data_IF_583785910731
#
_entry.id   IF_583785910731
#
_cell.length_a   1.000
_cell.length_b   1.000
_cell.length_c   1.000
_cell.angle_alpha   90.00
_cell.angle_beta   90.00
_cell.angle_gamma   90.00
#
_symmetry.space_group_name_H-M   'P 1'
#
loop_
_entity.id
_entity.type
_entity.pdbx_description
1 polymer ?
#
# COMPACT_ATOMS: atom_id res chain seq x y z
N UNK A 1 -8.71 -12.97 -16.30
CA UNK A 1 -9.58 -14.01 -15.37
C UNK A 1 -9.20 -13.43 -14.27
N UNK A 2 -9.69 -13.20 -12.88
CA UNK A 2 -8.98 -13.01 -11.65
C UNK A 2 -8.78 -14.39 -10.80
N UNK A 3 -7.80 -14.65 -10.44
CA UNK A 3 -8.00 -15.92 -9.65
C UNK A 3 -7.12 -16.04 -8.43
N UNK A 4 -7.39 -16.50 -7.65
CA UNK A 4 -6.58 -16.61 -6.43
C UNK A 4 -5.46 -17.80 -6.48
N UNK A 5 -3.81 -16.96 -6.48
CA UNK A 5 -3.01 -18.24 -6.00
C UNK A 5 -2.24 -17.98 -4.79
N UNK A 6 -2.33 -18.69 -4.20
CA UNK A 6 -1.69 -18.86 -2.53
C UNK A 6 -1.49 -19.95 -1.87
N UNK A 7 -0.58 -20.49 -1.73
CA UNK A 7 -0.99 -21.86 -0.99
C UNK A 7 -0.61 -21.49 0.78
N UNK A 8 0.52 -21.18 0.87
CA UNK A 8 1.18 -20.93 2.84
C UNK A 8 0.53 -19.80 3.26
N UNK A 9 0.75 -19.13 2.66
CA UNK A 9 0.11 -17.47 4.01
C UNK A 9 -1.10 -17.65 3.72
N UNK A 10 -2.27 -17.89 2.62
CA UNK A 10 -3.84 -17.90 2.56
C UNK A 10 -4.37 -18.93 3.57
N UNK A 11 -3.04 -20.31 3.50
CA UNK A 11 -3.94 -20.85 4.82
C UNK A 11 -4.29 -20.46 6.06
N UNK A 12 -3.01 -19.51 6.53
CA UNK A 12 -2.67 -18.91 7.73
C UNK A 12 -3.57 -17.85 7.83
N UNK A 13 -4.39 -17.20 6.83
CA UNK A 13 -5.47 -16.15 6.53
C UNK A 13 -4.37 -14.65 6.59
N UNK A 14 -3.02 -14.87 6.78
CA UNK A 14 -2.05 -13.43 6.93
C UNK A 14 -2.35 -12.94 5.77
N UNK A 15 -2.41 -13.36 4.59
CA UNK A 15 -2.56 -12.70 3.41
C UNK A 15 -3.14 -13.41 2.10
N UNK A 16 -3.89 -12.44 1.04
CA UNK A 16 -4.26 -13.07 0.07
C UNK A 16 -3.53 -12.86 -1.02
N UNK A 17 -3.09 -13.46 -2.18
CA UNK A 17 -2.76 -13.99 -3.71
C UNK A 17 -3.18 -14.17 -4.44
N UNK A 18 -3.77 -12.84 -5.56
CA UNK A 18 -4.45 -13.28 -6.78
C UNK A 18 -3.27 -12.75 -8.22
N UNK A 19 -3.78 -13.31 -9.57
CA UNK A 19 -3.55 -13.35 -10.59
C UNK A 19 -4.35 -13.20 -11.23
N UNK A 20 -4.09 -12.06 -12.18
CA UNK A 20 -4.55 -12.33 -13.95
C UNK A 20 -4.23 -13.31 -14.89
N UNK A 21 -5.24 -13.76 -15.62
CA UNK A 21 -4.44 -14.78 -16.44
C UNK A 21 -5.78 -14.53 -18.07
N UNK A 22 -5.13 -15.25 -18.83
CA UNK A 22 -5.96 -14.89 -19.93
C UNK A 22 -6.60 -16.07 -20.04
N UNK A 23 -8.07 -15.70 -20.71
CA UNK A 23 -9.05 -16.98 -20.59
C UNK A 23 -8.35 -17.90 -21.69
N UNK A 24 -8.05 -17.70 -22.53
CA UNK A 24 -7.45 -18.78 -23.75
C UNK A 24 -5.84 -19.73 -23.29
N UNK A 25 -5.18 -18.92 -22.53
CA UNK A 25 -3.77 -19.73 -22.32
C UNK A 25 -3.54 -20.21 -20.92
N UNK A 26 -4.26 -19.83 -19.70
CA UNK A 26 -4.06 -19.25 -18.38
C UNK A 26 -2.62 -18.53 -17.92
N UNK A 27 -1.99 -17.92 -19.07
CA UNK A 27 -0.95 -17.46 -19.14
C UNK A 27 -0.91 -16.05 -17.94
N UNK A 28 0.14 -16.16 -16.89
CA UNK A 28 0.09 -14.64 -15.95
C UNK A 28 0.19 -13.88 -16.43
N UNK A 29 -0.89 -12.82 -16.36
CA UNK A 29 -0.40 -11.60 -17.05
C UNK A 29 0.38 -10.85 -15.78
N UNK A 30 -0.43 -10.67 -14.60
CA UNK A 30 -0.09 -10.11 -13.37
C UNK A 30 -0.10 -10.88 -12.28
N UNK A 31 0.68 -10.06 -10.81
CA UNK A 31 -0.11 -10.76 -9.63
C UNK A 31 0.19 -9.68 -8.58
N UNK A 32 -0.68 -10.04 -7.51
CA UNK A 32 -0.44 -9.48 -6.33
C UNK A 32 -0.84 -9.43 -5.08
N UNK A 33 0.02 -9.65 -3.93
CA UNK A 33 -1.07 -9.75 -2.44
C UNK A 33 -1.42 -8.79 -1.77
N UNK A 34 -2.56 -8.95 -0.88
CA UNK A 34 -3.18 -8.43 0.00
C UNK A 34 -3.02 -8.79 1.24
N UNK A 35 -2.96 -7.89 2.09
CA UNK A 35 -3.26 -8.24 3.60
C UNK A 35 -3.72 -7.22 3.86
N UNK A 36 -4.52 -7.51 5.37
CA UNK A 36 -5.35 -6.30 6.42
C UNK A 36 -3.84 -5.35 6.91
N UNK A 37 -4.36 -4.45 6.96
CA UNK A 37 -3.22 -3.52 7.91
C UNK A 37 -4.21 -2.24 8.08
N UNK A 38 -3.24 -1.53 9.22
CA UNK A 38 -3.77 -0.13 9.60
C UNK A 38 -2.43 0.74 9.79
N UNK A 39 -3.19 2.12 9.34
CA UNK A 39 -2.42 3.34 9.97
C UNK A 39 -2.22 3.73 11.58
N UNK A 40 -1.34 3.83 11.77
CA UNK A 40 -0.92 4.05 13.24
C UNK A 40 -0.94 5.27 13.73
N UNK A 41 -2.14 6.41 13.59
CA UNK A 41 -1.65 7.98 13.59
C UNK A 41 -1.41 8.64 15.06
N UNK A 42 -1.45 7.78 15.69
CA UNK A 42 -1.24 8.02 17.34
C UNK A 42 0.07 8.19 17.72
N UNK A 43 0.98 6.98 17.11
CA UNK A 43 2.46 7.19 17.22
C UNK A 43 3.29 7.88 16.17
N UNK A 44 2.40 8.64 15.23
CA UNK A 44 3.16 9.23 14.01
C UNK A 44 3.61 10.84 14.54
N UNK A 45 4.13 11.48 14.23
CA UNK A 45 4.94 12.72 14.54
C UNK A 45 3.95 13.67 13.85
N UNK A 46 3.54 14.73 14.94
CA UNK A 46 2.27 15.58 14.86
C UNK A 46 1.82 16.24 13.65
N UNK A 47 2.85 16.40 12.72
CA UNK A 47 2.82 17.08 11.15
C UNK A 47 1.68 16.14 10.17
N UNK A 48 2.42 14.73 10.43
CA UNK A 48 2.22 13.76 9.90
C UNK A 48 0.41 13.14 10.15
N UNK A 49 0.44 13.06 11.49
CA UNK A 49 -0.92 12.90 12.08
C UNK A 49 -1.63 13.94 11.79
N UNK A 50 -1.47 15.32 11.79
CA UNK A 50 -1.91 16.86 11.40
C UNK A 50 -3.06 16.59 9.87
N UNK A 51 -2.10 15.72 9.27
CA UNK A 51 -2.51 15.46 7.81
C UNK A 51 -3.00 14.56 7.22
N UNK A 52 -2.58 13.39 8.13
CA UNK A 52 -3.56 12.02 7.94
C UNK A 52 -5.28 12.34 8.29
N UNK A 53 -5.46 13.08 9.61
CA UNK A 53 -6.83 13.73 10.23
C UNK A 53 -7.64 14.68 9.69
N UNK A 54 -7.17 14.93 9.10
CA UNK A 54 -7.69 16.65 8.50
C UNK A 54 -9.08 16.34 8.02
N UNK A 55 -9.66 15.36 6.88
CA UNK A 55 -10.66 14.44 6.82
C UNK A 55 -11.33 14.06 6.83
N UNK A 56 -11.06 13.28 8.51
CA UNK A 56 -11.51 12.45 9.38
C UNK A 56 -12.34 12.76 10.47
N UNK A 57 -13.34 12.25 10.50
CA UNK A 57 -14.74 12.78 11.43
C UNK A 57 -14.12 12.35 12.89
N UNK A 58 -14.38 12.81 13.82
CA UNK A 58 -13.92 12.08 15.55
C UNK A 58 -12.70 11.56 15.34
N UNK A 59 -11.45 12.10 14.64
CA UNK A 59 -9.74 12.05 14.25
C UNK A 59 -9.28 11.40 15.38
N UNK A 60 -9.56 12.92 16.38
CA UNK A 60 -8.94 12.83 17.97
C UNK A 60 -9.20 11.63 18.59
N UNK A 61 -10.53 10.01 18.68
CA UNK A 61 -10.70 9.72 19.40
C UNK A 61 -10.15 7.88 18.35
N UNK A 62 -10.10 8.12 16.98
CA UNK A 62 -9.09 7.09 16.28
C UNK A 62 -7.72 7.03 16.19
N UNK A 63 -7.08 6.32 17.06
CA UNK A 63 -5.74 5.95 17.24
C UNK A 63 -5.08 5.30 15.53
N UNK A 64 -6.09 4.64 14.89
CA UNK A 64 -5.66 3.88 13.55
C UNK A 64 -7.10 4.09 12.93
N UNK A 65 -6.35 3.83 11.26
CA UNK A 65 -7.09 4.02 10.09
C UNK A 65 -7.23 2.47 9.52
N UNK A 66 -8.04 2.23 9.30
CA UNK A 66 -8.02 0.74 8.36
C UNK A 66 -7.33 0.85 7.32
N UNK A 67 -6.33 -0.37 6.73
CA UNK A 67 -5.48 0.18 5.43
C UNK A 67 -5.44 -1.53 4.76
N UNK A 68 -5.58 -1.43 3.87
CA UNK A 68 -4.71 -2.64 2.95
C UNK A 68 -3.37 -2.51 2.64
N UNK A 69 -2.46 -3.18 3.01
CA UNK A 69 -0.92 -3.34 2.43
C UNK A 69 -1.24 -4.70 1.40
N UNK A 70 -0.73 -3.78 0.22
CA UNK A 70 -0.15 -4.70 -0.61
C UNK A 70 1.20 -4.70 -0.80
N UNK A 71 1.48 -6.04 -0.88
CA UNK A 71 2.69 -6.83 -0.04
C UNK A 71 3.86 -7.26 -1.42
N UNK A 72 3.34 -7.85 -2.35
CA UNK A 72 3.96 -7.81 -3.97
C UNK A 72 3.00 -7.51 -4.66
N UNK A 73 3.49 -7.11 -5.92
CA UNK A 73 3.17 -6.65 -7.15
C UNK A 73 4.18 -6.89 -8.10
N UNK A 74 3.67 -7.72 -9.33
CA UNK A 74 4.67 -8.34 -10.27
C UNK A 74 4.13 -8.57 -11.88
N UNK A 75 4.44 -7.71 -12.57
CA UNK A 75 3.94 -8.08 -14.22
C UNK A 75 4.65 -8.63 -14.95
N UNK A 76 4.14 -9.98 -15.62
CA UNK A 76 4.99 -10.68 -16.48
C UNK A 76 5.69 -10.17 -17.45
N UNK A 77 7.17 -10.39 -17.38
CA UNK A 77 7.71 -9.30 -18.54
C UNK A 77 7.30 -9.41 -19.96
N UNK A 78 6.42 -10.49 -20.59
CA UNK A 78 5.81 -10.16 -21.91
C UNK A 78 4.76 -9.35 -21.65
N UNK A 79 4.53 -8.55 -20.70
CA UNK A 79 3.39 -7.50 -20.71
C UNK A 79 3.64 -6.63 -19.87
N UNK A 80 5.15 -6.10 -19.62
CA UNK A 80 6.19 -5.64 -18.83
C UNK A 80 5.91 -4.27 -20.70
N UNK A 81 6.06 -2.58 -19.99
CA UNK A 81 5.71 -1.68 -20.95
C UNK A 81 4.54 -1.33 -21.38
N UNK A 82 3.29 -2.01 -20.82
CA UNK A 82 2.17 -2.05 -21.26
C UNK A 82 1.16 -1.30 -20.77
N UNK A 83 1.94 -0.41 -19.34
CA UNK A 83 0.62 -0.13 -18.07
C UNK A 83 0.17 -0.74 -17.83
N UNK A 84 0.31 -1.85 -17.13
CA UNK A 84 -0.58 -3.34 -16.61
C UNK A 84 -0.43 -2.94 -15.52
N UNK A 85 0.98 -2.75 -15.24
CA UNK A 85 0.97 -2.31 -13.68
C UNK A 85 0.06 -1.09 -13.01
N UNK A 86 0.14 -0.01 -13.69
CA UNK A 86 -0.91 1.22 -13.69
C UNK A 86 -2.17 1.15 -13.27
N UNK A 87 -2.72 0.13 -14.25
CA UNK A 87 -3.92 -0.24 -14.50
C UNK A 87 -4.33 -1.77 -13.01
N UNK A 88 -3.41 -2.50 -13.24
CA UNK A 88 -3.21 -2.89 -11.64
C UNK A 88 -3.60 -2.47 -10.33
N UNK A 89 -2.99 -1.17 -10.12
CA UNK A 89 -3.45 -0.21 -9.28
C UNK A 89 -4.22 0.24 -8.94
N UNK A 90 -4.98 0.70 -10.24
CA UNK A 90 -5.87 1.30 -10.22
C UNK A 90 -7.46 -0.10 -9.74
N UNK A 91 -6.77 -1.20 -10.66
CA UNK A 91 -8.29 -2.10 -10.22
C UNK A 91 -7.98 -2.34 -9.02
N UNK A 92 -6.78 -2.59 -8.05
CA UNK A 92 -6.73 -2.97 -6.62
C UNK A 92 -7.50 -1.49 -5.68
N UNK A 93 -7.01 -0.30 -6.22
CA UNK A 93 -7.69 1.08 -5.73
C UNK A 93 -9.58 0.87 -5.81
N UNK A 94 -9.91 0.50 -6.77
CA UNK A 94 -11.37 0.30 -7.46
C UNK A 94 -12.36 -0.49 -6.46
N UNK A 95 -11.36 -1.95 -6.25
CA UNK A 95 -11.44 -3.32 -5.84
C UNK A 95 -12.21 -2.78 -4.44
N UNK A 96 -10.94 -2.11 -3.40
CA UNK A 96 -11.40 -1.54 -1.68
C UNK A 96 -12.27 -0.67 -1.60
N UNK A 97 -12.51 0.63 -3.00
CA UNK A 97 -13.85 1.28 -2.56
C UNK A 97 -15.13 0.56 -3.14
N UNK A 98 -15.32 -0.85 -3.74
CA UNK A 98 -16.43 -0.81 -4.07
C UNK A 98 -17.69 -1.17 -2.90
N UNK A 99 -18.77 -0.74 -2.93
CA UNK A 99 -19.83 -1.10 -1.92
C UNK A 99 -20.12 -2.26 -1.74
N UNK A 100 -19.47 -3.37 -2.73
CA UNK A 100 -19.38 -5.13 -2.69
C UNK A 100 -18.28 -5.18 -1.55
N UNK A 101 -17.64 -4.75 -1.02
CA UNK A 101 -16.31 -4.98 -0.25
C UNK A 101 -16.62 -5.11 1.05
N UNK A 102 -16.77 -6.35 1.71
CA UNK A 102 -17.01 -6.42 3.09
C UNK A 102 -15.90 -5.82 4.29
N UNK A 103 -14.65 -5.06 4.04
CA UNK A 103 -14.38 -4.40 4.86
C UNK A 103 -14.42 -3.19 4.71
N UNK A 104 -14.47 -1.79 5.85
CA UNK A 104 -14.26 -0.84 5.04
C UNK A 104 -12.21 -0.89 4.94
N UNK A 105 -11.84 -0.16 4.17
CA UNK A 105 -10.49 0.23 4.15
C UNK A 105 -10.44 1.84 3.58
N UNK A 106 -9.41 3.03 4.43
CA UNK A 106 -9.14 4.02 4.18
C UNK A 106 -8.03 4.16 3.16
N UNK A 107 -7.06 3.56 3.73
CA UNK A 107 -5.99 3.83 2.84
C UNK A 107 -5.16 1.95 2.36
N UNK A 108 -4.36 2.63 0.88
CA UNK A 108 -4.17 1.53 0.30
C UNK A 108 -2.36 2.00 0.53
N UNK A 109 -1.44 1.21 1.00
CA UNK A 109 0.20 1.09 1.13
C UNK A 109 0.81 -0.17 1.26
N UNK A 110 1.84 0.72 0.76
CA UNK A 110 2.82 0.27 -0.26
C UNK A 110 4.33 -0.14 0.84
N UNK A 111 5.13 -0.81 0.67
CA UNK A 111 6.36 -0.86 1.02
C UNK A 111 7.10 -1.17 -0.15
N UNK A 112 7.29 0.51 -0.84
CA UNK A 112 8.11 0.85 -2.22
C UNK A 112 9.70 0.42 -1.87
N UNK A 113 10.10 -0.65 -2.57
CA UNK A 113 11.42 -0.54 -2.79
C UNK A 113 12.47 0.54 -3.19
N UNK A 114 13.12 1.13 -2.08
CA UNK A 114 13.62 2.20 -2.14
C UNK A 114 14.88 2.37 -3.08
N UNK A 115 13.98 2.74 -4.20
CA UNK A 115 14.60 2.98 -5.70
C UNK A 115 14.24 4.30 -6.51
N UNK A 116 14.65 5.10 -7.49
CA UNK A 116 13.70 6.17 -7.89
C UNK A 116 12.82 5.79 -8.62
N UNK A 117 12.83 4.81 -9.54
CA UNK A 117 12.20 4.29 -10.44
C UNK A 117 10.78 3.93 -9.84
N UNK A 118 10.96 3.15 -8.77
CA UNK A 118 9.96 2.63 -7.82
C UNK A 118 8.91 3.76 -7.34
N UNK A 119 9.15 5.07 -6.87
CA UNK A 119 9.02 6.09 -6.44
C UNK A 119 8.09 6.91 -7.47
N UNK A 120 8.89 6.45 -8.73
CA UNK A 120 7.80 7.64 -9.67
C UNK A 120 6.86 6.64 -10.08
N UNK A 121 7.41 5.12 -10.28
CA UNK A 121 6.28 4.36 -10.69
C UNK A 121 4.58 4.68 -9.79
N UNK A 122 4.57 4.99 -8.13
CA UNK A 122 3.76 4.49 -6.85
C UNK A 122 3.35 6.35 -6.86
N UNK A 123 3.93 7.12 -7.34
CA UNK A 123 3.85 8.44 -7.32
C UNK A 123 2.84 9.18 -8.42
N UNK A 124 3.09 8.63 -10.06
CA UNK A 124 2.18 8.98 -10.77
C UNK A 124 1.01 7.98 -10.33
N UNK A 125 0.83 7.38 -9.64
CA UNK A 125 -0.10 6.54 -9.66
C UNK A 125 -0.91 6.96 -8.45
N UNK A 126 -0.50 8.30 -7.56
CA UNK A 126 -1.14 9.06 -6.59
C UNK A 126 -0.64 8.75 -5.31
N UNK A 127 0.07 7.51 -4.64
CA UNK A 127 0.41 7.38 -4.07
C UNK A 127 1.85 8.62 -3.03
N UNK A 128 2.00 8.63 -2.18
CA UNK A 128 2.57 9.66 -1.33
C UNK A 128 3.33 9.07 -0.26
N UNK A 129 4.72 9.09 -0.13
CA UNK A 129 5.05 9.15 0.88
C UNK A 129 4.72 9.29 2.50
N UNK A 130 4.52 8.19 3.41
CA UNK A 130 4.14 8.15 4.82
C UNK A 130 4.79 9.28 5.44
N UNK A 131 6.10 9.12 5.57
CA UNK A 131 7.36 10.30 6.11
C UNK A 131 8.28 11.08 5.11
N UNK A 132 8.26 12.10 5.90
CA UNK A 132 8.90 13.55 4.72
C UNK A 132 10.35 13.12 4.73
N UNK A 133 11.14 11.93 5.27
CA UNK A 133 12.62 11.45 5.09
C UNK A 133 12.92 10.05 5.59
N UNK A 134 13.49 9.69 5.18
CA UNK A 134 14.46 8.05 5.74
C UNK A 134 14.81 8.44 6.55
N UNK A 135 15.01 9.31 7.48
CA UNK A 135 15.41 9.49 8.73
C UNK A 135 14.41 9.25 9.60
N UNK A 136 13.51 9.99 9.53
CA UNK A 136 11.90 10.14 10.16
C UNK A 136 11.22 8.57 10.28
N UNK A 137 11.18 8.25 9.10
CA UNK A 137 10.95 6.90 8.50
C UNK A 137 11.84 5.60 9.67
N UNK A 138 12.77 5.67 9.44
CA UNK A 138 13.61 4.59 10.14
C UNK A 138 13.65 5.24 11.93
N UNK A 139 13.64 6.17 12.18
CA UNK A 139 13.34 6.39 13.67
C UNK A 139 12.15 5.99 14.31
N UNK A 140 11.02 6.22 13.40
CA UNK A 140 9.48 5.65 13.69
C UNK A 140 9.42 3.52 13.97
N UNK A 141 10.30 3.62 12.38
CA UNK A 141 10.42 1.66 13.04
C UNK A 141 10.96 1.43 14.27
N UNK A 142 11.80 2.11 14.37
CA UNK A 142 13.29 1.30 15.17
C UNK A 142 13.12 1.84 16.93
N UNK A 143 12.73 3.29 17.04
CA UNK A 143 13.73 3.81 17.97
C UNK A 143 12.23 4.58 18.83
N UNK A 144 11.17 3.49 19.19
CA UNK A 144 10.06 3.76 20.56
C UNK A 144 10.34 4.71 21.33
N UNK A 145 10.85 5.74 21.27
CA UNK A 145 10.90 6.86 22.68
C UNK A 145 12.48 7.27 22.48
N UNK A 146 13.60 7.11 21.67
CA UNK A 146 14.57 7.67 21.41
C UNK A 146 15.04 8.45 21.12
N UNK A 147 15.96 9.15 20.90
CA UNK A 147 16.30 10.27 19.79
C UNK A 147 16.84 9.65 18.27
N UNK A 148 15.95 10.61 17.20
CA UNK A 148 16.47 10.19 16.20
C UNK A 148 17.91 9.82 15.59
N UNK A 149 17.82 8.79 15.40
CA UNK A 149 19.23 8.03 15.19
C UNK A 149 19.49 8.19 13.67
N UNK A 150 20.13 8.35 12.96
CA UNK A 150 21.25 7.88 11.78
C UNK A 150 21.12 7.06 11.10
N UNK A 151 20.02 6.05 10.08
CA UNK A 151 20.53 4.73 9.72
C UNK A 151 21.60 4.62 9.48
N UNK A 152 22.34 3.40 9.70
CA UNK A 152 23.61 2.78 8.96
C UNK A 152 23.66 2.97 7.89
N UNK A 153 22.71 2.04 7.49
CA UNK A 153 22.33 1.52 6.15
C UNK A 153 20.93 2.56 5.32
N UNK A 154 21.00 2.63 3.88
CA UNK A 154 19.83 2.65 3.59
C UNK A 154 18.65 2.24 3.99
N UNK A 155 17.53 2.58 3.78
CA UNK A 155 16.37 1.65 3.77
C UNK A 155 16.04 1.14 2.53
N UNK A 156 15.51 -0.33 3.04
CA UNK A 156 15.18 -0.92 1.54
C UNK A 156 14.10 -1.26 1.20
N UNK A 157 13.21 0.08 2.01
CA UNK A 157 12.30 0.51 1.07
C UNK A 157 11.46 1.44 2.11
N UNK A 158 10.60 1.87 1.72
CA UNK A 158 9.79 3.19 1.55
C UNK A 158 8.41 2.88 2.11
N UNK A 159 7.63 3.39 3.04
CA UNK A 159 6.44 3.15 3.09
C UNK A 159 5.74 4.81 2.54
N UNK A 160 4.67 3.83 1.11
CA UNK A 160 3.86 4.92 0.86
C UNK A 160 2.30 4.51 0.88
N UNK A 161 1.65 5.94 0.66
CA UNK A 161 0.22 5.40 1.03
C UNK A 161 -1.22 6.38 0.14
N UNK A 162 -1.87 5.52 -0.35
CA UNK A 162 -2.97 6.06 -1.11
C UNK A 162 -3.97 6.37 -0.42
N UNK A 163 -5.01 7.49 -0.45
CA UNK A 163 -6.45 7.64 0.22
C UNK A 163 -7.31 7.70 -0.57
N UNK A 164 -8.10 6.54 -0.25
CA UNK A 164 -9.02 5.62 -1.05
C UNK A 164 -10.33 7.02 -1.03
N UNK A 165 -10.30 8.00 -0.27
CA UNK A 165 -11.64 8.51 -0.25
C UNK A 165 -11.22 9.61 -1.49
N UNK A 166 -10.38 10.32 -1.86
CA UNK A 166 -9.97 10.97 -3.61
C UNK A 166 -10.93 10.29 -4.59
N UNK A 167 -11.24 8.83 -4.46
CA UNK A 167 -11.73 7.76 -5.35
C UNK A 167 -13.65 8.39 -5.55
N UNK A 168 -14.27 8.41 -4.05
CA UNK A 168 -14.97 9.14 -4.12
C UNK A 168 -15.99 9.97 -4.00
N UNK A 169 -15.11 11.35 -4.36
CA UNK A 169 -15.44 12.37 -4.19
C UNK A 169 -15.62 13.12 -5.17
N UNK A 170 -15.49 12.19 -6.17
CA UNK A 170 -15.67 12.53 -7.83
C UNK A 170 -17.13 12.07 -8.23
#
# INVERSE_FOLDING_TARGET
MLEQCDFMYAYQLLRKSYCFVKPDTSEIVCAFTVANSSVKVDSLPSNLRNKLNRKIPNAKRRPQYPAVLVGQLAVSDLFSGHHVGDELLDFIKSWFIDPLNKTGCRYVIVDAVNHPKMFEYYQRNGFKFLFSSDKEEWTFLHNKGLEPTTPVEPMKTRLMYFDLIYLRTK
#
